data_IF_542308110832
#
_entry.id   IF_542308110832
#
_cell.length_a   1.000
_cell.length_b   1.000
_cell.length_c   1.000
_cell.angle_alpha   90.00
_cell.angle_beta   90.00
_cell.angle_gamma   90.00
#
_symmetry.space_group_name_H-M   'P 1'
#
loop_
_entity.id
_entity.type
_entity.pdbx_description
1 polymer ?
#
# COMPACT_ATOMS: atom_id res chain seq x y z
N UNK A 1 -10.63 16.19 10.91
CA UNK A 1 -9.48 16.31 9.98
C UNK A 1 -8.52 16.44 10.93
N UNK A 2 -7.06 15.65 11.16
CA UNK A 2 -6.09 16.33 11.40
C UNK A 2 -4.53 16.53 10.11
N UNK A 3 -4.11 17.46 10.81
CA UNK A 3 -2.75 17.55 9.72
C UNK A 3 -1.18 17.64 10.93
N UNK A 4 -0.65 16.72 10.23
CA UNK A 4 0.65 16.63 10.19
C UNK A 4 1.65 16.89 9.70
N UNK A 5 3.20 17.88 9.60
CA UNK A 5 4.20 18.20 8.99
C UNK A 5 5.01 16.82 9.36
N UNK A 6 5.63 16.14 8.23
CA UNK A 6 6.44 15.48 8.37
C UNK A 6 8.05 15.75 9.26
N UNK A 7 8.11 16.70 9.32
CA UNK A 7 9.55 17.47 9.86
C UNK A 7 9.15 17.85 11.28
N UNK A 8 8.07 17.68 11.64
CA UNK A 8 7.35 17.83 13.10
C UNK A 8 7.35 16.53 14.07
N UNK A 9 6.82 15.44 12.61
CA UNK A 9 6.73 14.16 13.50
C UNK A 9 7.90 13.53 14.33
N UNK A 10 8.01 12.73 15.32
CA UNK A 10 9.05 12.31 16.17
C UNK A 10 9.76 11.34 15.89
N UNK A 11 10.84 10.75 15.22
CA UNK A 11 11.93 10.43 14.58
C UNK A 11 12.46 9.44 15.54
N UNK A 12 12.13 8.54 15.19
CA UNK A 12 12.49 7.38 15.88
C UNK A 12 13.94 6.33 15.26
N UNK A 13 14.62 6.34 15.58
CA UNK A 13 16.33 5.54 15.40
C UNK A 13 16.19 4.81 15.79
N UNK A 14 16.67 3.53 15.06
CA UNK A 14 16.69 2.03 15.34
C UNK A 14 17.72 1.31 14.35
N UNK A 15 19.22 1.32 15.22
CA UNK A 15 20.09 0.82 15.03
C UNK A 15 20.33 -0.69 15.71
N UNK A 16 20.58 -2.16 14.60
CA UNK A 16 20.72 -3.61 15.45
C UNK A 16 21.30 -3.84 13.96
N UNK A 17 22.41 -4.91 14.39
CA UNK A 17 23.20 -5.59 13.82
C UNK A 17 23.75 -4.84 11.76
N UNK A 18 22.58 -5.89 11.15
CA UNK A 18 22.83 -4.87 9.77
C UNK A 18 21.22 -4.03 9.06
N UNK A 19 20.21 -3.93 10.42
CA UNK A 19 19.54 -3.15 10.41
C UNK A 19 20.30 -1.57 10.95
N UNK A 20 19.66 -0.63 10.16
CA UNK A 20 20.05 0.84 10.21
C UNK A 20 18.40 1.82 9.66
N UNK A 21 17.82 2.31 10.62
CA UNK A 21 16.85 3.29 10.05
C UNK A 21 16.12 4.30 10.72
N UNK A 22 15.67 5.07 10.26
CA UNK A 22 14.50 5.90 11.27
C UNK A 22 13.13 5.97 10.88
N UNK A 23 12.50 5.82 11.48
CA UNK A 23 10.56 5.87 11.27
C UNK A 23 10.49 7.15 11.50
N UNK A 24 9.88 7.75 10.55
CA UNK A 24 8.39 9.13 11.26
C UNK A 24 7.02 8.31 11.01
N UNK A 25 6.30 8.17 12.23
CA UNK A 25 5.07 7.76 12.20
C UNK A 25 3.87 8.69 11.56
N UNK A 26 4.10 8.97 10.39
CA UNK A 26 3.01 9.78 10.16
C UNK A 26 1.55 9.77 9.73
N UNK A 27 0.92 8.59 9.95
CA UNK A 27 -0.02 8.33 10.22
C UNK A 27 -0.84 8.51 11.34
N UNK A 28 0.02 7.94 12.35
CA UNK A 28 -0.33 8.20 13.72
C UNK A 28 -0.67 9.66 14.77
N UNK A 29 0.27 10.38 14.04
CA UNK A 29 0.49 11.65 13.87
C UNK A 29 -1.15 12.64 13.50
N UNK A 30 -1.04 11.96 12.52
CA UNK A 30 -2.49 12.94 11.61
C UNK A 30 -3.72 11.96 12.04
N UNK A 31 -3.73 10.98 12.95
CA UNK A 31 -4.67 10.14 13.77
C UNK A 31 -5.27 9.32 12.89
N UNK A 32 -4.62 8.56 11.76
CA UNK A 32 -5.18 7.94 11.15
C UNK A 32 -5.42 6.22 11.98
N UNK A 33 -6.37 5.43 11.50
CA UNK A 33 -6.76 4.28 12.43
C UNK A 33 -6.56 2.84 11.45
N UNK A 34 -6.88 2.92 10.08
CA UNK A 34 -7.08 1.69 9.51
C UNK A 34 -5.90 1.49 8.50
N UNK A 35 -5.50 2.82 8.17
CA UNK A 35 -4.17 2.57 7.83
C UNK A 35 -3.24 3.16 8.16
N UNK A 36 -2.12 2.12 7.80
CA UNK A 36 -0.60 3.10 8.65
C UNK A 36 -0.41 3.23 7.85
N UNK A 37 0.89 4.81 8.02
CA UNK A 37 1.41 5.55 7.44
C UNK A 37 2.86 6.31 8.00
N UNK A 38 4.21 5.51 7.11
CA UNK A 38 5.23 5.59 8.00
C UNK A 38 6.42 6.17 6.56
N UNK A 39 7.15 7.82 6.75
CA UNK A 39 8.39 7.33 6.21
C UNK A 39 9.90 6.66 6.77
N UNK A 40 10.28 5.70 6.37
CA UNK A 40 11.42 5.07 6.65
C UNK A 40 12.77 5.70 5.74
N UNK A 41 13.61 6.36 6.59
CA UNK A 41 15.15 6.42 6.06
C UNK A 41 16.04 5.57 6.53
N UNK A 42 16.11 5.07 5.55
CA UNK A 42 17.60 3.78 5.39
C UNK A 42 18.54 4.26 5.23
N UNK A 43 19.63 3.72 6.36
CA UNK A 43 21.01 4.32 6.00
C UNK A 43 21.88 3.43 4.42
N UNK A 44 22.39 3.73 4.10
CA UNK A 44 23.65 3.45 3.21
C UNK A 44 23.67 1.79 3.60
N UNK A 45 23.65 0.84 2.55
CA UNK A 45 23.87 -0.60 3.21
C UNK A 45 23.06 -1.45 3.96
N UNK A 46 22.29 -0.69 4.54
CA UNK A 46 21.51 -1.01 5.71
C UNK A 46 20.21 -1.57 5.48
N UNK A 47 19.16 -2.40 5.96
CA UNK A 47 17.84 -3.03 6.21
C UNK A 47 17.27 -2.09 7.00
N UNK A 48 15.94 -1.89 6.72
CA UNK A 48 14.51 -1.07 7.34
C UNK A 48 14.44 -1.94 8.55
N UNK A 49 14.04 -3.57 8.66
CA UNK A 49 13.65 -4.31 8.69
C UNK A 49 14.31 -5.64 8.74
N UNK A 50 14.37 -6.76 9.87
CA UNK A 50 14.94 -7.87 9.24
C UNK A 50 13.75 -8.48 7.86
N UNK A 51 14.03 -9.42 7.30
CA UNK A 51 13.01 -10.26 6.09
C UNK A 51 11.69 -10.85 6.81
N UNK A 52 10.54 -9.95 6.19
CA UNK A 52 9.44 -10.82 7.21
C UNK A 52 8.31 -10.69 5.94
N UNK A 53 7.11 -11.43 6.48
CA UNK A 53 5.87 -11.57 5.71
C UNK A 53 4.56 -10.82 6.77
N UNK A 54 3.65 -10.67 6.13
CA UNK A 54 2.59 -9.83 6.81
C UNK A 54 1.57 -11.25 6.36
N UNK A 55 1.14 -11.74 7.84
CA UNK A 55 -0.18 -13.20 7.18
C UNK A 55 -1.55 -12.27 7.03
N UNK A 56 -2.10 -10.82 7.42
CA UNK A 56 -3.17 -10.40 6.90
C UNK A 56 -2.74 -8.94 6.47
N UNK A 57 -1.83 -8.08 6.55
CA UNK A 57 -2.05 -6.71 5.83
C UNK A 57 -1.61 -6.94 4.73
N UNK A 58 -2.03 -5.87 3.74
CA UNK A 58 -0.74 -5.37 2.81
C UNK A 58 -0.29 -4.76 3.41
N UNK A 59 0.80 -4.74 2.38
CA UNK A 59 1.76 -3.40 2.52
C UNK A 59 2.07 -2.69 1.06
N UNK A 60 2.39 -1.27 0.98
CA UNK A 60 2.96 -1.15 0.12
C UNK A 60 4.36 0.37 0.11
N UNK A 61 5.19 0.40 -0.41
CA UNK A 61 6.52 1.10 -0.35
C UNK A 61 6.56 1.99 -1.64
N UNK A 62 6.56 3.54 -1.57
CA UNK A 62 6.63 4.63 -2.36
C UNK A 62 8.12 5.04 -2.12
N UNK A 63 9.05 5.25 -3.58
CA UNK A 63 10.57 5.53 -2.85
C UNK A 63 10.34 7.03 -3.36
N UNK A 64 10.71 7.74 -2.38
CA UNK A 64 10.70 9.22 -2.74
C UNK A 64 12.16 9.83 -2.82
N UNK A 65 13.27 9.16 -2.57
CA UNK A 65 14.46 9.35 -2.70
C UNK A 65 16.04 8.29 -2.43
N UNK A 66 16.64 8.60 -2.81
CA UNK A 66 18.48 7.74 -2.67
C UNK A 66 17.99 6.81 -3.79
N UNK A 67 18.78 5.41 -3.64
CA UNK A 67 18.89 4.05 -4.69
C UNK A 67 18.75 3.18 -3.29
N UNK A 68 18.42 1.69 -3.76
CA UNK A 68 18.51 0.15 -2.91
C UNK A 68 18.00 -0.84 -3.49
N UNK A 69 17.77 -1.57 -3.14
CA UNK A 69 17.32 -2.96 -3.28
C UNK A 69 16.06 -3.63 -2.42
N UNK A 70 14.95 -3.98 -3.60
CA UNK A 70 14.38 -4.42 -2.99
C UNK A 70 14.57 -6.40 -2.72
N UNK A 71 14.69 -6.75 -2.09
CA UNK A 71 14.66 -8.03 -1.68
C UNK A 71 13.18 -9.10 -1.56
N UNK A 72 12.96 -9.72 -2.06
CA UNK A 72 11.79 -10.53 -2.20
C UNK A 72 12.52 -12.20 -2.20
N UNK A 73 11.98 -13.20 -1.11
CA UNK A 73 12.45 -14.47 -1.26
C UNK A 73 13.85 -15.12 -2.55
N UNK A 74 14.53 -14.07 -1.78
CA UNK A 74 16.07 -14.12 -2.23
C UNK A 74 15.98 -13.32 -3.79
N UNK A 75 15.31 -13.41 -4.49
CA UNK A 75 15.40 -12.76 -5.61
C UNK A 75 15.31 -11.14 -5.27
N UNK A 76 16.74 -10.32 -6.08
CA UNK A 76 16.39 -8.97 -6.01
C UNK A 76 16.44 -8.14 -7.50
N UNK A 77 16.02 -6.73 -6.66
CA UNK A 77 16.24 -5.99 -8.04
C UNK A 77 16.21 -4.74 -7.60
N UNK A 78 16.99 -3.73 -8.55
CA UNK A 78 17.39 -2.09 -8.03
C UNK A 78 15.59 -1.65 -7.87
N UNK A 79 15.64 -0.85 -7.30
CA UNK A 79 14.68 0.55 -6.76
C UNK A 79 15.28 1.94 -6.67
N UNK A 80 14.54 3.14 -7.19
CA UNK A 80 14.53 4.42 -7.28
C UNK A 80 13.16 5.26 -7.54
N UNK A 81 13.55 6.47 -7.01
CA UNK A 81 12.30 7.29 -6.72
C UNK A 81 11.70 6.88 -7.75
N UNK A 82 10.64 7.14 -7.33
CA UNK A 82 9.15 6.97 -8.21
C UNK A 82 8.71 5.15 -8.49
N UNK A 83 9.15 4.34 -7.60
CA UNK A 83 9.25 2.86 -7.74
C UNK A 83 8.00 3.24 -6.61
N UNK A 84 6.87 2.33 -6.89
CA UNK A 84 5.71 1.58 -5.73
C UNK A 84 6.03 0.23 -5.79
N UNK A 85 6.24 -0.40 -4.51
CA UNK A 85 5.89 -2.11 -4.73
C UNK A 85 5.12 -1.92 -3.62
N UNK A 86 4.28 -3.45 -4.21
CA UNK A 86 3.10 -3.91 -3.42
C UNK A 86 3.54 -5.05 -2.90
N UNK A 87 3.69 -5.55 -1.62
CA UNK A 87 3.21 -6.62 -0.64
C UNK A 87 2.25 -6.84 -0.17
N UNK A 88 1.78 -8.26 -1.01
CA UNK A 88 0.00 -8.29 -0.19
C UNK A 88 0.66 -9.66 0.62
N UNK A 89 -1.04 -9.40 1.63
CA UNK A 89 -0.61 -10.15 2.24
C UNK A 89 -0.18 -12.43 1.89
N UNK A 90 0.26 -12.60 3.06
CA UNK A 90 0.38 -14.24 2.58
C UNK A 90 1.48 -14.27 1.16
N UNK A 91 2.17 -13.36 1.21
CA UNK A 91 2.81 -13.89 0.01
C UNK A 91 4.45 -13.71 0.43
N UNK A 92 5.33 -13.12 -0.69
CA UNK A 92 6.82 -13.02 -0.30
C UNK A 92 7.59 -12.49 1.04
N UNK A 93 7.94 -13.37 1.27
CA UNK A 93 9.09 -12.61 2.46
C UNK A 93 10.27 -11.69 1.60
N UNK A 94 10.23 -10.17 2.62
CA UNK A 94 9.82 -9.05 2.35
C UNK A 94 11.28 -8.20 2.87
N UNK A 95 12.24 -7.66 2.44
CA UNK A 95 13.32 -6.33 3.18
C UNK A 95 13.24 -4.93 1.94
N UNK A 96 14.14 -4.48 2.19
CA UNK A 96 14.77 -2.92 1.44
C UNK A 96 16.22 -2.74 1.95
N UNK A 97 17.39 -2.53 1.35
CA UNK A 97 18.46 -2.63 1.67
C UNK A 97 18.79 -1.16 0.59
N UNK A 98 19.26 -0.47 1.36
CA UNK A 98 19.63 1.67 1.35
C UNK A 98 21.15 1.22 0.47
N UNK A 99 20.97 1.88 -0.86
CA UNK A 99 21.91 1.54 -1.52
C UNK A 99 23.22 3.18 -0.81
N UNK A 100 24.23 3.00 -1.86
CA UNK A 100 24.93 3.97 -1.29
C UNK A 100 24.65 5.44 -0.34
N UNK A 101 23.56 5.99 -1.13
CA UNK A 101 23.34 6.64 -0.57
C UNK A 101 22.32 7.06 0.52
N UNK A 102 21.88 5.68 0.97
CA UNK A 102 20.97 5.46 1.78
C UNK A 102 19.70 5.22 0.63
N UNK A 103 17.93 5.06 1.31
CA UNK A 103 16.70 4.78 0.23
C UNK A 103 16.39 5.46 1.86
N UNK A 104 14.86 6.70 0.96
CA UNK A 104 14.10 7.26 1.18
C UNK A 104 12.79 6.78 1.12
N UNK A 105 11.62 5.85 2.04
CA UNK A 105 10.37 5.95 1.54
C UNK A 105 9.45 6.19 2.42
N UNK A 106 8.25 5.94 1.65
CA UNK A 106 6.81 6.15 2.25
C UNK A 106 6.43 4.39 2.56
N UNK A 107 5.87 4.38 3.09
CA UNK A 107 5.25 2.68 3.24
C UNK A 107 3.54 2.83 4.19
N UNK A 108 3.02 2.05 3.29
CA UNK A 108 1.35 2.52 3.26
C UNK A 108 1.04 0.87 3.77
N UNK A 109 -0.07 0.73 4.67
CA UNK A 109 -0.02 -0.65 5.25
C UNK A 109 -1.72 -0.54 5.79
N UNK A 110 -2.08 -1.33 5.03
CA UNK A 110 -3.45 -1.83 6.04
C UNK A 110 -3.02 -2.18 7.54
N UNK A 111 -4.13 -1.88 8.72
CA UNK A 111 -3.83 -2.43 10.07
C UNK A 111 -4.89 -3.38 10.16
N UNK A 112 -4.87 -4.61 10.04
CA UNK A 112 -5.68 -5.90 10.22
C UNK A 112 -5.23 -6.09 11.76
N UNK A 113 -6.44 -6.10 12.31
CA UNK A 113 -6.45 -6.31 14.01
C UNK A 113 -5.67 -7.80 14.23
N UNK A 114 -5.87 -8.82 13.62
CA UNK A 114 -5.44 -10.04 13.53
C UNK A 114 -3.94 -10.29 12.91
N UNK A 115 -3.45 -9.50 12.48
CA UNK A 115 -2.10 -9.38 11.86
C UNK A 115 -1.09 -10.56 12.47
N UNK A 116 -0.13 -11.64 11.93
CA UNK A 116 0.68 -12.25 12.17
C UNK A 116 1.99 -11.48 11.09
N UNK A 117 2.56 -11.20 11.91
CA UNK A 117 3.92 -11.14 11.27
C UNK A 117 5.17 -12.64 11.21
N UNK A 118 5.19 -12.69 10.59
CA UNK A 118 6.46 -13.86 10.05
C UNK A 118 8.00 -13.19 9.91
N UNK A 119 8.91 -13.36 10.61
CA UNK A 119 10.61 -13.20 10.71
C UNK A 119 10.92 -14.41 10.57
N UNK A 120 10.99 -14.79 9.17
CA UNK A 120 11.86 -16.70 9.19
C UNK A 120 13.21 -16.50 10.02
N UNK A 121 14.09 -15.90 9.34
CA UNK A 121 15.30 -15.34 10.03
C UNK A 121 15.85 -15.98 11.14
N UNK A 122 14.61 -15.15 12.05
CA UNK A 122 15.12 -15.23 13.41
C UNK A 122 13.52 -16.49 14.49
N UNK A 123 13.16 -17.00 12.94
CA UNK A 123 12.01 -18.00 13.54
C UNK A 123 11.19 -17.04 14.28
N UNK A 124 10.36 -16.26 14.53
CA UNK A 124 9.87 -14.96 15.17
C UNK A 124 8.27 -14.65 14.61
N UNK A 125 7.49 -14.92 15.47
CA UNK A 125 6.09 -14.36 15.12
C UNK A 125 5.86 -13.39 15.90
N UNK A 126 5.28 -12.42 15.27
CA UNK A 126 4.02 -11.15 15.54
C UNK A 126 2.38 -11.47 15.95
N UNK A 127 1.83 -11.52 16.52
CA UNK A 127 0.46 -11.31 16.63
C UNK A 127 -0.03 -9.94 17.50
N UNK A 128 -0.71 -9.78 15.90
CA UNK A 128 -1.20 -7.66 16.05
C UNK A 128 0.47 -6.79 16.13
N UNK A 129 0.06 -6.13 17.90
CA UNK A 129 1.28 -5.09 18.23
C UNK A 129 2.45 -5.95 18.86
N UNK A 130 1.36 -6.77 19.99
CA UNK A 130 2.39 -7.23 20.69
C UNK A 130 3.13 -8.42 20.40
N UNK A 131 4.89 -8.62 20.85
CA UNK A 131 5.08 -10.21 20.71
C UNK A 131 4.62 -10.81 21.04
N UNK A 132 4.13 -12.22 21.00
CA UNK A 132 3.89 -13.33 21.96
C UNK A 132 5.05 -13.58 22.95
N UNK A 133 4.12 -13.46 24.33
CA UNK A 133 5.09 -13.78 25.48
C UNK A 133 5.43 -15.28 25.42
N UNK A 134 6.52 -15.54 25.83
CA UNK A 134 7.48 -17.07 25.65
C UNK A 134 8.97 -17.32 24.43
N UNK A 135 8.45 -15.86 24.13
CA UNK A 135 10.42 -15.74 23.03
C UNK A 135 10.72 -14.41 23.69
N UNK A 136 11.60 -15.01 24.98
CA UNK A 136 11.89 -13.75 25.65
C UNK A 136 13.28 -12.94 25.01
N UNK A 137 13.56 -13.56 23.41
CA UNK A 137 14.60 -12.77 22.85
C UNK A 137 14.04 -11.57 21.80
N UNK A 138 14.18 -10.04 21.97
CA UNK A 138 14.22 -9.71 20.73
C UNK A 138 14.38 -10.03 19.58
N UNK A 139 13.24 -9.88 18.57
CA UNK A 139 13.72 -10.62 17.61
C UNK A 139 14.80 -10.21 15.82
N UNK A 140 15.03 -9.11 16.43
CA UNK A 140 16.36 -7.87 16.27
C UNK A 140 17.92 -8.68 16.58
N UNK A 141 17.81 -8.77 18.11
CA UNK A 141 18.84 -9.58 18.50
C UNK A 141 19.16 -10.76 17.89
N UNK A 142 18.10 -11.72 17.45
CA UNK A 142 18.14 -13.23 17.14
C UNK A 142 18.91 -12.96 14.84
N UNK A 143 17.99 -12.12 15.07
CA UNK A 143 18.14 -11.99 13.48
C UNK A 143 19.92 -11.41 13.20
N UNK A 144 20.27 -10.51 14.14
CA UNK A 144 22.06 -9.97 14.29
C UNK A 144 22.60 -11.51 14.40
N UNK A 145 22.53 -11.99 15.18
CA UNK A 145 23.38 -13.65 15.39
C UNK A 145 22.94 -14.44 14.35
N UNK A 146 22.20 -14.63 13.49
CA UNK A 146 21.63 -14.93 12.14
C UNK A 146 23.37 -15.00 10.93
N UNK A 147 23.21 -12.93 11.38
CA UNK A 147 24.30 -12.39 10.62
C UNK A 147 23.85 -11.41 9.19
N UNK A 148 24.41 -11.25 8.22
CA UNK A 148 24.23 -10.64 7.06
C UNK A 148 23.06 -11.62 5.98
N UNK A 149 22.09 -11.16 5.42
CA UNK A 149 21.39 -11.31 4.55
C UNK A 149 22.14 -11.52 3.03
N UNK A 150 22.12 -12.22 2.33
CA UNK A 150 22.91 -12.47 1.20
C UNK A 150 21.85 -11.68 -0.09
N UNK A 151 22.49 -10.96 -0.69
CA UNK A 151 21.80 -10.16 -1.44
C UNK A 151 22.46 -10.42 -2.95
N UNK A 152 21.80 -11.39 -4.08
CA UNK A 152 22.63 -11.69 -5.06
C UNK A 152 22.04 -10.87 -6.16
N UNK A 153 23.08 -11.09 -7.83
CA UNK A 153 23.29 -10.04 -8.43
C UNK A 153 21.42 -9.47 -8.53
N UNK A 154 20.94 -7.86 -8.81
CA UNK A 154 20.12 -7.57 -9.17
C UNK A 154 20.11 -8.26 -10.46
N UNK A 155 18.32 -8.98 -10.60
CA UNK A 155 17.75 -9.24 -11.53
C UNK A 155 16.27 -8.29 -12.41
N UNK A 156 15.76 -8.96 -12.80
CA UNK A 156 14.50 -7.73 -13.94
C UNK A 156 13.71 -7.85 -12.47
N UNK A 157 12.67 -6.63 -12.91
CA UNK A 157 11.78 -6.22 -11.89
C UNK A 157 10.94 -7.25 -11.73
N UNK A 158 10.01 -8.03 -11.02
CA UNK A 158 8.89 -8.36 -10.41
C UNK A 158 7.72 -7.65 -10.88
N UNK A 159 6.51 -8.28 -11.43
CA UNK A 159 5.23 -7.29 -11.39
C UNK A 159 4.94 -6.06 -10.45
N UNK A 160 5.11 -6.86 -8.94
CA UNK A 160 4.47 -5.95 -8.23
C UNK A 160 5.70 -4.46 -7.97
N UNK A 161 6.12 -4.00 -8.73
CA UNK A 161 7.22 -3.53 -8.62
C UNK A 161 7.08 -2.36 -10.10
N UNK A 162 6.59 -1.35 -9.83
CA UNK A 162 6.38 -0.30 -10.48
C UNK A 162 7.14 0.80 -10.94
N UNK A 163 7.42 1.50 -11.87
CA UNK A 163 7.82 2.78 -11.92
C UNK A 163 6.95 3.71 -12.42
N UNK A 164 6.34 5.16 -11.44
CA UNK A 164 5.83 5.72 -11.22
C UNK A 164 5.17 6.81 -13.15
N UNK A 165 6.34 6.42 -13.64
CA UNK A 165 6.28 7.29 -15.19
C UNK A 165 6.23 6.33 -15.66
N UNK A 166 6.12 4.97 -15.69
CA UNK A 166 5.73 3.87 -16.46
C UNK A 166 4.19 3.46 -16.10
N UNK A 167 3.63 3.72 -15.04
CA UNK A 167 1.87 4.11 -14.71
C UNK A 167 1.48 4.79 -15.66
N UNK A 168 0.51 4.38 -16.62
CA UNK A 168 -0.55 5.29 -17.21
C UNK A 168 -0.94 6.22 -16.42
N UNK A 169 -1.32 7.44 -17.40
CA UNK A 169 -1.91 8.74 -17.12
C UNK A 169 -3.55 8.23 -16.74
N UNK A 170 -4.10 8.88 -15.50
CA UNK A 170 -5.54 8.59 -15.85
C UNK A 170 -6.59 10.41 -15.55
N UNK A 171 -7.76 10.57 -15.44
CA UNK A 171 -8.14 11.43 -15.63
C UNK A 171 -7.22 12.81 -16.35
N UNK A 172 -7.23 12.35 -17.27
CA UNK A 172 -6.30 13.73 -18.22
C UNK A 172 -5.04 13.88 -17.96
N UNK A 173 -4.51 13.10 -17.18
CA UNK A 173 -2.82 12.88 -16.93
C UNK A 173 -2.15 13.66 -15.35
N UNK A 174 -3.82 13.50 -14.76
CA UNK A 174 -4.26 14.27 -12.92
C UNK A 174 -3.62 12.96 -12.15
N UNK A 175 -3.73 11.66 -12.47
CA UNK A 175 -3.38 10.86 -11.30
C UNK A 175 -2.82 9.20 -11.87
N UNK A 176 -2.24 8.58 -11.46
CA UNK A 176 -1.68 7.61 -11.56
C UNK A 176 -1.97 6.20 -10.53
N UNK A 177 -2.43 5.29 -10.77
CA UNK A 177 -2.83 4.10 -10.04
C UNK A 177 -1.84 3.56 -9.46
N UNK A 178 -0.72 3.66 -8.83
CA UNK A 178 0.52 3.16 -8.86
C UNK A 178 0.09 1.48 -8.00
N UNK A 179 -0.50 1.51 -7.23
CA UNK A 179 -1.21 0.68 -6.19
C UNK A 179 -1.78 -0.96 -7.06
N UNK A 180 -2.73 -0.53 -7.85
CA UNK A 180 -3.17 -0.89 -8.69
C UNK A 180 -2.51 -1.60 -9.91
N UNK A 181 -1.43 -0.54 -10.40
CA UNK A 181 -0.58 -1.55 -11.03
C UNK A 181 0.19 -2.55 -10.50
N UNK A 182 0.77 -2.25 -9.45
CA UNK A 182 1.79 -2.86 -9.16
C UNK A 182 0.76 -4.25 -8.06
N UNK A 183 -0.70 -4.34 -8.41
CA UNK A 183 -1.44 -5.75 -8.01
C UNK A 183 -1.87 -5.41 -6.89
N UNK A 184 -2.17 -4.21 -6.08
CA UNK A 184 -2.66 -4.06 -4.15
C UNK A 184 -3.84 -4.50 -4.86
N UNK A 185 -4.51 -5.13 -3.46
CA UNK A 185 -5.85 -6.16 -3.84
C UNK A 185 -6.85 -4.84 -2.42
N UNK A 186 -5.96 -4.93 -1.56
CA UNK A 186 -7.20 -4.60 0.28
C UNK A 186 -6.62 -2.86 0.08
N UNK A 187 -5.42 -2.22 -0.54
CA UNK A 187 -4.94 -0.38 -0.60
C UNK A 187 -4.92 -0.41 -1.76
N UNK A 188 -5.03 0.89 -1.34
CA UNK A 188 -4.62 1.95 -2.65
C UNK A 188 -3.56 3.00 -2.50
N UNK A 189 -2.58 3.20 -3.32
CA UNK A 189 -1.22 4.08 -3.65
C UNK A 189 -1.91 4.95 -4.96
N UNK A 190 -2.16 5.94 -5.13
CA UNK A 190 -2.21 6.74 -5.80
C UNK A 190 -1.89 7.95 -6.32
N UNK A 191 -1.05 8.65 -6.86
CA UNK A 191 -0.07 9.53 -7.43
C UNK A 191 -0.71 10.71 -8.08
N UNK A 192 -1.24 11.96 -7.30
CA UNK A 192 -2.38 12.89 -7.80
C UNK A 192 -1.26 13.97 -8.44
N UNK A 193 -1.66 14.83 -9.26
CA UNK A 193 -1.14 15.71 -9.80
C UNK A 193 -2.41 17.03 -9.80
N UNK A 194 -2.16 17.94 -8.90
CA UNK A 194 -2.94 18.68 -9.44
C UNK A 194 -2.24 20.35 -10.01
N UNK A 195 -2.88 20.86 -10.86
CA UNK A 195 -2.61 21.94 -11.37
C UNK A 195 -3.14 23.80 -10.18
N UNK A 196 -2.79 24.29 -10.81
CA UNK A 196 -2.78 25.92 -9.36
C UNK A 196 -4.34 26.29 -9.65
N UNK A 197 -4.87 26.09 -8.76
CA UNK A 197 -6.24 26.18 -8.47
C UNK A 197 -7.11 25.60 -8.70
N UNK A 198 -6.69 24.09 -9.08
CA UNK A 198 -7.68 23.20 -9.44
C UNK A 198 -7.72 22.60 -8.36
N UNK A 199 -9.06 21.71 -8.66
CA UNK A 199 -9.61 20.86 -7.00
C UNK A 199 -9.14 18.76 -7.46
N UNK A 200 -9.40 18.40 -6.93
CA UNK A 200 -8.49 16.78 -7.55
C UNK A 200 -10.35 16.35 -7.32
N UNK A 201 -10.87 16.64 -6.42
CA UNK A 201 -12.29 15.77 -6.34
C UNK A 201 -13.26 16.55 -5.78
N UNK A 202 -14.32 16.55 -5.93
CA UNK A 202 -15.52 17.55 -5.37
C UNK A 202 -15.68 16.93 -3.76
N UNK A 203 -16.27 17.76 -2.69
CA UNK A 203 -16.32 17.33 -1.67
C UNK A 203 -17.32 16.04 -1.43
N UNK A 204 -16.76 15.20 -0.95
CA UNK A 204 -17.11 13.51 -0.45
C UNK A 204 -16.97 13.01 0.38
N UNK A 205 -17.54 11.85 1.18
CA UNK A 205 -17.11 10.83 2.36
C UNK A 205 -17.42 9.20 1.82
N UNK A 206 -16.60 8.93 2.47
CA UNK A 206 -16.19 7.28 2.58
C UNK A 206 -17.16 6.56 3.81
N UNK A 207 -17.55 5.70 3.08
CA UNK A 207 -18.50 4.77 4.17
C UNK A 207 -18.00 3.89 4.96
N UNK A 208 -16.57 3.22 4.13
CA UNK A 208 -16.00 2.14 4.77
C UNK A 208 -14.05 2.32 4.75
N UNK A 209 -13.95 3.17 4.26
CA UNK A 209 -12.56 3.64 3.43
C UNK A 209 -12.30 4.61 4.52
N UNK A 210 -10.68 4.83 5.11
CA UNK A 210 -10.16 5.69 5.27
C UNK A 210 -9.27 6.05 4.21
N UNK A 211 -9.14 7.53 4.29
CA UNK A 211 -7.96 8.27 2.90
C UNK A 211 -7.12 8.87 3.44
N UNK A 212 -5.67 8.92 2.96
CA UNK A 212 -4.66 9.61 3.46
C UNK A 212 -4.25 10.40 2.72
N UNK A 213 -3.79 11.95 2.91
CA UNK A 213 -3.44 12.23 1.23
C UNK A 213 -1.46 12.85 2.08
N UNK A 214 -0.97 12.47 1.22
CA UNK A 214 0.57 13.20 1.81
C UNK A 214 0.89 14.12 0.47
N UNK A 215 1.29 15.38 0.83
CA UNK A 215 1.67 16.31 -0.50
C UNK A 215 3.04 16.44 -0.60
N UNK A 216 3.44 15.87 -1.12
CA UNK A 216 5.07 15.66 -1.96
C UNK A 216 5.65 17.20 -1.91
N UNK A 217 4.80 17.61 -2.78
CA UNK A 217 5.93 18.88 -3.37
C UNK A 217 4.20 20.03 -3.79
N UNK A 218 4.54 21.74 -3.76
CA UNK A 218 3.39 22.46 -3.56
C UNK A 218 3.19 22.55 -2.17
N UNK A 219 1.64 23.70 -2.37
CA UNK A 219 0.98 23.79 -0.82
C UNK A 219 -0.43 23.39 -1.68
N UNK A 220 -1.24 22.81 -0.96
CA UNK A 220 -3.09 22.96 -1.08
C UNK A 220 -3.52 23.07 0.02
N UNK A 221 -4.98 23.46 -0.29
CA UNK A 221 -5.76 23.51 1.17
C UNK A 221 -7.26 22.91 0.52
N UNK A 222 -7.17 21.83 1.73
CA UNK A 222 -8.35 20.67 2.01
C UNK A 222 -9.16 21.52 3.08
N UNK A 223 -10.22 20.84 2.89
CA UNK A 223 -11.41 21.50 2.78
C UNK A 223 -12.22 19.93 3.18
N UNK A 224 -12.68 20.32 5.03
CA UNK A 224 -13.63 19.18 5.47
C UNK A 224 -14.89 20.50 5.92
N UNK A 225 -15.96 19.81 5.28
CA UNK A 225 -17.48 20.68 5.44
C UNK A 225 -18.03 19.48 6.61
N UNK A 226 -18.75 19.88 7.62
CA UNK A 226 -19.25 19.15 8.25
C UNK A 226 -19.64 17.86 7.77
N UNK A 227 -19.56 17.24 8.63
CA UNK A 227 -20.56 15.33 8.26
C UNK A 227 -21.89 15.86 7.62
N UNK A 228 -21.93 15.77 6.50
CA UNK A 228 -23.45 15.74 6.19
C UNK A 228 -24.70 15.14 6.87
N UNK A 229 -25.61 15.85 7.37
CA UNK A 229 -26.48 15.09 7.96
C UNK A 229 -27.35 13.63 6.99
N UNK A 230 -27.17 12.44 8.07
CA UNK A 230 -27.66 11.73 7.52
C UNK A 230 -28.48 11.24 6.42
N UNK A 231 -28.16 11.27 5.26
CA UNK A 231 -29.22 11.20 4.45
C UNK A 231 -30.56 10.56 4.91
N UNK A 232 -31.45 11.56 5.19
CA UNK A 232 -32.74 10.67 5.25
C UNK A 232 -33.17 9.84 4.07
N UNK A 233 -33.10 8.57 4.07
CA UNK A 233 -33.65 7.40 3.33
C UNK A 233 -34.70 7.94 2.53
N UNK A 234 -34.48 8.56 1.31
CA UNK A 234 -35.31 9.31 0.04
C UNK A 234 -35.94 7.66 0.27
N UNK A 235 -37.06 7.17 1.04
CA UNK A 235 -37.60 5.62 0.03
C UNK A 235 -37.55 6.00 -1.65
N UNK A 236 -36.88 5.27 -1.95
CA UNK A 236 -36.65 4.78 -3.59
C UNK A 236 -38.57 4.57 -3.53
N UNK A 237 -38.89 5.60 -4.19
CA UNK A 237 -40.47 5.44 -4.94
C UNK A 237 -40.00 4.56 -6.39
N UNK A 238 -40.38 3.08 -6.94
CA UNK A 238 -40.16 2.54 -8.14
C UNK A 238 -40.92 3.68 -9.15
N UNK A 239 -40.36 4.76 -9.72
CA UNK A 239 -40.94 4.86 -10.65
C UNK A 239 -41.55 4.10 -11.74
N UNK A 240 -42.95 3.70 -11.72
CA UNK A 240 -43.51 2.88 -12.53
C UNK A 240 -43.88 3.89 -13.74
N UNK A 241 -42.74 3.62 -14.98
CA UNK A 241 -43.20 4.18 -16.11
C UNK A 241 -43.46 2.97 -16.61
N UNK A 242 -44.79 3.35 -17.29
CA UNK A 242 -45.71 2.56 -18.27
C UNK A 242 -44.83 2.08 -19.49
N UNK A 243 -44.99 0.66 -19.74
CA UNK A 243 -43.67 0.65 -21.08
C UNK A 243 -44.90 1.16 -22.41
N UNK A 244 -44.11 1.84 -22.97
CA UNK A 244 -44.47 3.00 -24.16
C UNK A 244 -44.35 1.24 -25.32
N UNK A 245 -45.91 1.46 -25.81
CA UNK A 245 -46.72 0.50 -26.57
C UNK A 245 -46.27 0.94 -27.88
N UNK A 246 -45.70 1.59 -28.13
CA UNK A 246 -45.76 2.17 -29.64
C UNK A 246 -44.28 1.67 -30.67
N UNK A 247 -43.96 0.64 -30.37
CA UNK A 247 -42.31 0.21 -31.36
C UNK A 247 -42.72 -1.26 -31.87
N UNK A 248 -42.95 -1.46 -32.72
CA UNK A 248 -42.56 -2.91 -33.14
C UNK A 248 -41.19 -3.33 -33.01
N UNK A 249 -41.36 -4.80 -31.99
CA UNK A 249 -39.79 -5.75 -31.90
C UNK A 249 -39.57 -6.20 -33.04
N UNK A 250 -37.71 -5.89 -33.06
CA UNK A 250 -37.57 -6.77 -33.62
C UNK A 250 -37.59 -8.41 -33.99
N UNK A 251 -37.84 -8.95 -34.77
CA UNK A 251 -37.51 -10.64 -34.66
C UNK A 251 -36.06 -11.25 -34.79
N UNK A 252 -35.64 -11.62 -33.62
CA UNK A 252 -34.30 -12.36 -33.58
C UNK A 252 -34.13 -13.30 -33.62
N UNK A 253 -33.78 -14.71 -34.20
CA UNK A 253 -33.40 -15.95 -33.76
C UNK A 253 -33.32 -16.79 -32.69
N UNK A 254 -33.61 -17.00 -32.32
CA UNK A 254 -32.80 -18.11 -31.18
C UNK A 254 -32.23 -19.54 -31.73
N UNK A 255 -30.93 -20.10 -31.50
CA UNK A 255 -30.64 -21.01 -31.68
C UNK A 255 -30.18 -21.66 -29.97
N UNK A 256 -30.72 -22.94 -29.65
CA UNK A 256 -30.35 -23.48 -28.57
C UNK A 256 -28.97 -24.19 -28.87
N UNK A 257 -27.71 -24.42 -28.24
CA UNK A 257 -26.51 -25.86 -28.54
C UNK A 257 -26.99 -25.69 -26.71
N UNK A 258 -27.34 -27.03 -26.40
CA UNK A 258 -27.03 -27.36 -24.73
C UNK A 258 -25.78 -28.60 -25.31
N UNK A 259 -24.72 -28.68 -24.70
CA UNK A 259 -23.95 -29.44 -24.42
C UNK A 259 -23.15 -29.63 -22.61
N UNK A 260 -23.81 -30.87 -22.01
CA UNK A 260 -23.82 -31.53 -21.01
C UNK A 260 -22.34 -32.64 -21.44
N UNK A 261 -21.36 -32.30 -20.53
CA UNK A 261 -20.56 -33.40 -20.36
C UNK A 261 -20.66 -33.74 -18.84
N UNK A 262 -20.48 -34.93 -18.45
CA UNK A 262 -20.78 -35.51 -17.21
C UNK A 262 -19.02 -35.57 -16.77
N UNK A 263 -19.53 -35.63 -15.55
CA UNK A 263 -18.09 -36.86 -14.63
C UNK A 263 -18.26 -37.67 -14.99
N UNK A 264 -16.59 -38.01 -14.39
CA UNK A 264 -15.92 -39.10 -14.06
C UNK A 264 -14.62 -39.62 -13.92
N UNK A 265 -13.98 -39.78 -12.82
CA UNK A 265 -12.56 -40.28 -13.29
C UNK A 265 -11.84 -39.49 -11.77
#
# INVERSE_FOLDING_TARGET
MSIAHWDEVEKHHRTKGPMDATWSRLGDAAGAKGVGVNRIEIAPGKLPTPPHSHGASEEIYYVLGGSGLAWQDEEVCEVGPGDCIVQLANNFEHTLRGGPDGLDVLVFGTRHPTEIGWLPRSNAIRIGYPWVEGRVDDPWDVEEQVGELEFPEPGARPANIVAADEVEERHGGTAKYLGAAAGAEHTGLNLLRLDDGKRGAPPHCHSAEEEVFIVLDGQGRSSCGPPAPPARHRRWEPTTSKPDTSSPAPRGRVSPTASRAAREG
#
